data_IF_283346988271
#
_entry.id   IF_283346988271
#
_cell.length_a   1.000
_cell.length_b   1.000
_cell.length_c   1.000
_cell.angle_alpha   90.00
_cell.angle_beta   90.00
_cell.angle_gamma   90.00
#
_symmetry.space_group_name_H-M   'P 1'
#
loop_
_entity.id
_entity.type
_entity.pdbx_description
1 polymer ?
#
# COMPACT_ATOMS: atom_id res chain seq x y z
N UNK A 1 -14.61 22.03 9.82
CA UNK A 1 -15.26 21.60 8.76
C UNK A 1 -14.79 20.27 8.68
N UNK A 2 -15.98 19.04 7.80
CA UNK A 2 -15.29 18.07 8.58
C UNK A 2 -14.49 17.44 7.40
N UNK A 3 -13.93 16.06 7.20
CA UNK A 3 -13.31 15.49 6.13
C UNK A 3 -14.08 15.48 5.33
N UNK A 4 -15.47 14.93 5.56
CA UNK A 4 -16.62 14.56 4.78
C UNK A 4 -17.26 15.49 3.81
N UNK A 5 -17.07 16.85 4.33
CA UNK A 5 -17.87 18.19 3.97
C UNK A 5 -16.94 18.00 2.78
N UNK A 6 -15.48 17.90 3.26
CA UNK A 6 -14.25 18.26 1.89
C UNK A 6 -14.49 17.08 0.79
N UNK A 7 -14.64 16.34 0.79
CA UNK A 7 -15.27 15.31 0.11
C UNK A 7 -14.69 15.40 -1.45
N UNK A 8 -15.44 16.28 -2.03
CA UNK A 8 -15.08 16.98 -3.42
C UNK A 8 -13.48 17.28 -3.94
N UNK A 9 -12.85 17.60 -2.65
CA UNK A 9 -11.75 18.94 -2.48
C UNK A 9 -10.75 17.41 -2.71
N UNK A 10 -11.15 17.33 -1.36
CA UNK A 10 -10.13 15.72 -1.31
C UNK A 10 -9.74 14.59 -2.36
N UNK A 11 -11.07 14.49 -2.85
CA UNK A 11 -11.20 13.38 -4.49
C UNK A 11 -10.19 14.16 -5.45
N UNK A 12 -10.12 15.23 -5.93
CA UNK A 12 -9.71 16.25 -6.77
C UNK A 12 -8.10 16.29 -6.54
N UNK A 13 -8.07 16.59 -5.43
CA UNK A 13 -6.35 16.50 -4.56
C UNK A 13 -5.84 15.14 -4.63
N UNK A 14 -6.64 14.10 -4.29
CA UNK A 14 -5.85 13.13 -4.47
C UNK A 14 -5.61 11.97 -5.92
N UNK A 15 -6.56 12.54 -7.17
CA UNK A 15 -6.77 12.07 -8.66
C UNK A 15 -5.42 13.11 -8.49
N UNK A 16 -5.32 14.53 -8.45
CA UNK A 16 -4.04 14.83 -9.00
C UNK A 16 -2.77 14.60 -9.01
N UNK A 17 -2.79 14.57 -7.28
CA UNK A 17 -1.25 13.91 -6.76
C UNK A 17 -0.86 12.48 -7.38
N UNK A 18 -2.20 11.62 -7.58
CA UNK A 18 -2.00 10.18 -8.17
C UNK A 18 -1.05 10.52 -9.54
N UNK A 19 -2.30 11.50 -10.52
CA UNK A 19 -1.62 11.75 -11.73
C UNK A 19 -0.41 12.25 -11.99
N UNK A 20 -0.11 12.97 -10.86
CA UNK A 20 1.64 13.64 -11.02
C UNK A 20 2.59 12.51 -10.39
N UNK A 21 2.55 11.67 -9.24
CA UNK A 21 3.07 10.62 -9.20
C UNK A 21 3.66 9.67 -10.63
N UNK A 22 2.30 9.13 -11.12
CA UNK A 22 2.54 8.53 -12.77
C UNK A 22 3.35 9.21 -13.60
N UNK A 23 3.49 10.73 -13.77
CA UNK A 23 4.10 11.44 -14.68
C UNK A 23 5.73 11.51 -14.29
N UNK A 24 5.62 11.73 -12.90
CA UNK A 24 6.92 11.65 -12.71
C UNK A 24 7.65 9.73 -13.03
N UNK A 25 7.30 8.91 -12.35
CA UNK A 25 7.83 7.26 -12.91
C UNK A 25 7.76 7.27 -14.54
N UNK A 26 7.01 8.00 -15.04
CA UNK A 26 7.51 8.00 -16.66
C UNK A 26 8.91 8.46 -16.70
N UNK A 27 8.91 9.57 -16.29
CA UNK A 27 10.02 10.21 -16.24
C UNK A 27 11.89 9.88 -15.94
N UNK A 28 11.20 8.79 -15.03
CA UNK A 28 12.52 8.49 -14.46
C UNK A 28 12.64 6.95 -14.38
N UNK A 29 12.25 6.53 -14.74
CA UNK A 29 12.10 4.83 -15.04
C UNK A 29 12.07 4.13 -16.63
N UNK A 30 11.99 2.94 -16.68
CA UNK A 30 12.15 2.39 -18.20
C UNK A 30 11.55 1.32 -18.54
N UNK A 31 10.97 1.12 -19.50
CA UNK A 31 10.26 0.68 -20.08
C UNK A 31 10.07 -1.06 -19.39
N UNK A 32 8.64 -0.72 -18.95
CA UNK A 32 8.26 -2.24 -18.23
C UNK A 32 8.60 -2.44 -16.80
N UNK A 33 9.33 -1.27 -15.93
CA UNK A 33 10.21 -1.32 -14.81
C UNK A 33 8.86 -1.18 -13.53
N UNK A 34 8.09 -0.46 -13.36
CA UNK A 34 7.09 -0.75 -12.38
C UNK A 34 6.19 -1.40 -12.65
N UNK A 35 6.21 -2.53 -11.53
CA UNK A 35 4.92 -3.43 -11.39
C UNK A 35 4.31 -3.30 -10.08
N UNK A 36 4.36 -2.25 -9.37
CA UNK A 36 3.11 -1.71 -8.07
C UNK A 36 3.24 -0.59 -8.48
N UNK A 37 2.13 -0.04 -7.83
CA UNK A 37 1.61 1.65 -7.78
C UNK A 37 0.46 1.64 -6.82
N UNK A 38 1.30 1.65 -5.11
CA UNK A 38 -0.44 1.43 -4.17
C UNK A 38 -0.22 2.97 -3.24
N UNK A 39 -1.24 3.46 -3.08
CA UNK A 39 -1.77 4.19 -2.14
C UNK A 39 -0.74 3.85 -0.74
N UNK A 40 -0.44 4.63 -0.19
CA UNK A 40 0.55 4.24 0.98
C UNK A 40 -0.31 4.90 2.20
N UNK A 41 -1.45 4.84 2.93
CA UNK A 41 -1.31 5.63 3.94
C UNK A 41 -0.90 5.20 5.08
N UNK A 42 -0.48 6.48 6.10
CA UNK A 42 0.00 6.05 7.58
C UNK A 42 -1.12 7.01 8.63
N UNK A 43 -0.34 6.38 9.95
CA UNK A 43 -1.05 7.14 10.94
C UNK A 43 -2.50 6.62 10.87
N UNK A 44 -3.02 5.90 10.35
CA UNK A 44 -4.73 5.88 10.05
C UNK A 44 -5.05 6.20 9.26
N UNK A 45 -4.76 6.86 8.48
CA UNK A 45 -5.04 7.88 7.02
C UNK A 45 -5.00 9.59 7.34
N UNK A 46 -4.32 9.88 8.34
CA UNK A 46 -3.88 11.01 8.53
C UNK A 46 -2.89 11.67 8.03
N UNK A 47 -2.04 10.66 6.86
CA UNK A 47 -1.20 10.88 5.78
C UNK A 47 -1.51 9.83 4.66
N UNK A 48 -1.36 10.98 3.74
CA UNK A 48 -1.62 9.66 2.25
C UNK A 48 -0.23 10.20 1.83
N UNK A 49 -0.04 8.79 0.99
CA UNK A 49 1.18 9.23 -0.11
C UNK A 49 1.16 7.99 -1.12
N UNK A 50 1.99 7.22 -1.66
CA UNK A 50 2.15 6.45 -2.70
C UNK A 50 3.46 5.78 -2.21
N UNK A 51 3.69 4.12 -2.42
CA UNK A 51 4.46 3.60 -2.56
C UNK A 51 4.76 2.55 -3.95
N UNK A 52 5.57 2.67 -4.95
CA UNK A 52 6.14 1.93 -5.83
C UNK A 52 6.93 0.56 -5.73
N UNK A 53 6.78 -0.05 -6.31
CA UNK A 53 7.80 -1.57 -6.96
C UNK A 53 8.30 -1.22 -8.52
N UNK A 54 9.72 -1.87 -8.30
CA UNK A 54 10.49 -2.08 -9.24
C UNK A 54 10.36 -3.34 -9.49
N UNK A 55 10.80 -3.73 -11.22
CA UNK A 55 11.42 -5.07 -10.77
C UNK A 55 12.58 -5.51 -10.55
N UNK A 56 13.41 -4.73 -10.01
CA UNK A 56 14.67 -4.83 -9.16
C UNK A 56 13.82 -5.24 -7.87
N UNK A 57 12.64 -4.87 -7.39
CA UNK A 57 12.18 -4.42 -5.90
C UNK A 57 12.05 -6.20 -6.12
N UNK A 58 10.90 -6.56 -6.57
CA UNK A 58 10.43 -7.87 -7.10
C UNK A 58 11.50 -9.40 -6.74
N UNK A 59 12.91 -8.72 -7.39
CA UNK A 59 13.75 -9.82 -7.70
C UNK A 59 15.05 -9.83 -6.30
N UNK A 60 15.34 -8.93 -5.59
CA UNK A 60 16.02 -8.56 -4.69
C UNK A 60 16.03 -9.45 -3.53
N UNK A 61 14.18 -10.16 -3.50
CA UNK A 61 13.72 -10.63 -2.44
C UNK A 61 13.70 -11.69 -2.81
N UNK A 62 13.83 -12.60 -3.89
CA UNK A 62 13.76 -13.60 -4.03
C UNK A 62 14.95 -14.61 -3.63
N UNK A 63 14.85 -14.35 -2.25
CA UNK A 63 15.84 -15.32 -1.19
C UNK A 63 15.51 -16.32 -1.15
N UNK A 64 15.55 -17.33 -2.03
CA UNK A 64 15.22 -18.63 -1.67
C UNK A 64 15.51 -19.41 -0.14
N UNK A 65 14.12 -19.25 0.11
CA UNK A 65 13.28 -20.67 1.32
C UNK A 65 14.45 -20.98 2.67
N UNK A 66 15.39 -20.16 2.92
CA UNK A 66 16.58 -20.66 3.39
C UNK A 66 16.66 -19.67 4.07
N UNK A 67 15.91 -18.69 4.59
CA UNK A 67 16.47 -17.82 6.09
C UNK A 67 16.83 -18.88 6.87
N UNK A 68 18.04 -18.82 7.16
CA UNK A 68 18.83 -19.61 8.27
C UNK A 68 18.80 -18.28 9.51
N UNK A 69 17.93 -18.84 10.63
CA UNK A 69 17.46 -18.11 11.01
C UNK A 69 18.91 -17.89 12.01
N UNK A 70 18.87 -16.34 12.48
CA UNK A 70 20.27 -16.11 13.37
C UNK A 70 20.68 -17.49 14.38
N UNK A 71 21.48 -18.09 14.06
CA UNK A 71 22.15 -19.14 14.64
C UNK A 71 21.97 -18.70 16.07
N UNK A 72 22.17 -17.64 16.76
CA UNK A 72 22.28 -17.02 17.63
C UNK A 72 20.65 -17.08 18.23
N UNK A 73 19.76 -16.72 18.12
CA UNK A 73 17.89 -15.81 17.71
C UNK A 73 17.78 -17.67 17.97
N UNK A 74 17.89 -18.88 17.43
CA UNK A 74 17.37 -20.15 17.52
C UNK A 74 17.94 -20.38 18.95
N UNK A 75 19.27 -19.96 19.55
CA UNK A 75 19.46 -20.51 20.47
C UNK A 75 18.97 -19.59 21.79
N UNK A 76 19.08 -18.86 21.87
CA UNK A 76 17.88 -17.69 22.48
C UNK A 76 16.61 -18.78 23.05
N UNK A 77 15.80 -18.76 21.51
CA UNK A 77 14.92 -19.73 21.55
C UNK A 77 14.65 -21.10 21.91
N UNK A 78 16.04 -21.78 22.19
CA UNK A 78 15.86 -23.11 22.45
C UNK A 78 14.81 -23.44 23.99
N UNK A 79 14.85 -22.42 24.97
CA UNK A 79 14.16 -22.70 26.27
C UNK A 79 12.91 -21.96 26.13
N UNK A 80 12.44 -21.95 24.82
CA UNK A 80 11.05 -21.09 24.31
C UNK A 80 10.01 -21.59 23.31
N UNK A 81 9.99 -23.52 23.60
CA UNK A 81 9.07 -23.85 22.85
C UNK A 81 7.46 -23.20 21.80
N UNK A 82 7.27 -22.44 22.52
CA UNK A 82 5.99 -21.75 22.38
C UNK A 82 6.57 -20.16 21.11
N UNK A 83 7.84 -19.51 21.77
CA UNK A 83 8.03 -18.98 20.09
C UNK A 83 8.38 -19.97 19.42
N UNK A 84 9.68 -20.53 19.59
CA UNK A 84 9.94 -21.72 18.32
C UNK A 84 8.38 -22.25 17.51
N UNK A 85 7.33 -22.65 17.70
CA UNK A 85 6.39 -22.76 17.42
C UNK A 85 5.63 -21.71 16.53
N UNK A 86 5.72 -20.65 17.19
CA UNK A 86 5.21 -19.28 16.64
C UNK A 86 6.18 -18.72 15.55
N UNK A 87 7.06 -18.83 15.60
CA UNK A 87 8.38 -19.04 14.66
C UNK A 87 8.53 -19.80 12.97
N UNK A 88 7.93 -21.12 13.36
CA UNK A 88 8.08 -22.39 12.62
C UNK A 88 6.50 -21.69 11.52
N UNK A 89 5.81 -21.63 12.63
CA UNK A 89 4.11 -20.80 11.61
C UNK A 89 4.32 -19.81 11.15
N UNK A 90 5.24 -18.79 11.25
CA UNK A 90 5.47 -17.65 10.85
C UNK A 90 6.33 -17.65 9.59
N UNK A 91 6.52 -18.45 8.90
CA UNK A 91 7.30 -18.68 7.95
C UNK A 91 6.88 -17.27 6.73
N UNK A 92 7.30 -16.29 6.38
CA UNK A 92 6.77 -15.32 5.27
C UNK A 92 6.50 -16.22 4.40
N UNK A 93 5.11 -15.97 3.65
CA UNK A 93 4.72 -16.78 2.33
C UNK A 93 6.39 -16.11 1.16
N UNK A 94 6.38 -16.88 0.26
CA UNK A 94 7.88 -16.74 -0.72
C UNK A 94 7.33 -15.63 -1.43
N UNK A 95 6.24 -14.86 -1.09
CA UNK A 95 5.66 -13.46 -1.89
C UNK A 95 5.20 -12.05 -1.04
N UNK A 96 5.70 -12.37 0.12
CA UNK A 96 5.68 -11.12 1.21
C UNK A 96 6.60 -10.05 0.42
N UNK A 97 7.50 -10.20 0.24
CA UNK A 97 8.21 -8.73 -0.28
C UNK A 97 8.25 -8.58 -1.51
N UNK A 98 6.95 -9.40 -2.42
CA UNK A 98 7.20 -8.91 -3.83
C UNK A 98 5.53 -8.26 -3.37
N UNK A 99 5.00 -8.41 -2.43
CA UNK A 99 3.40 -7.59 -2.56
C UNK A 99 3.00 -6.39 -1.65
N UNK A 100 4.29 -6.35 0.06
CA UNK A 100 4.30 -5.58 0.77
C UNK A 100 4.82 -4.09 0.59
N UNK A 101 4.50 -3.13 0.81
CA UNK A 101 5.31 -2.00 -0.04
C UNK A 101 5.89 -1.11 1.14
N UNK A 102 6.08 -1.60 2.58
CA UNK A 102 7.12 -1.21 3.37
C UNK A 102 8.27 -1.93 2.84
N UNK A 103 8.53 -3.26 2.18
CA UNK A 103 9.62 -3.41 1.53
C UNK A 103 10.25 -3.00 0.33
N UNK A 104 9.06 -2.21 -0.48
CA UNK A 104 9.88 -1.23 -1.69
C UNK A 104 10.20 0.08 -1.45
N UNK A 105 11.37 0.00 -2.35
CA UNK A 105 12.45 1.47 -2.44
C UNK A 105 11.54 2.56 -2.64
N UNK A 106 10.46 2.50 -3.00
CA UNK A 106 9.26 3.41 -3.74
C UNK A 106 8.63 4.17 -2.74
N UNK A 107 8.37 3.66 -1.17
CA UNK A 107 7.70 4.24 -0.65
C UNK A 107 7.99 5.88 0.57
N UNK A 108 7.03 6.25 0.24
CA UNK A 108 6.73 7.76 0.23
C UNK A 108 7.64 8.59 -0.55
N UNK A 109 8.87 8.16 -1.55
CA UNK A 109 9.58 9.28 -2.78
C UNK A 109 8.62 10.41 -3.13
N UNK A 110 7.30 10.19 -3.19
CA UNK A 110 7.04 11.26 -3.62
C UNK A 110 6.02 12.20 -2.95
N UNK A 111 6.65 12.13 -1.10
CA UNK A 111 5.30 12.71 0.08
C UNK A 111 4.62 14.35 -0.51
N UNK A 112 5.96 14.98 -1.27
CA UNK A 112 5.55 16.49 -1.62
C UNK A 112 4.62 16.52 -2.75
N UNK A 113 4.00 15.69 -3.40
CA UNK A 113 2.84 15.38 -4.28
C UNK A 113 1.76 15.18 -3.28
N UNK A 114 1.52 15.50 -2.33
CA UNK A 114 0.51 14.94 -1.36
C UNK A 114 0.59 16.22 -0.38
N UNK A 115 1.19 16.81 0.10
CA UNK A 115 1.28 18.40 1.06
C UNK A 115 0.37 19.02 1.10
N UNK A 116 -0.35 19.48 0.23
CA UNK A 116 -1.78 20.50 0.09
C UNK A 116 -2.91 19.34 0.63
N UNK A 117 -3.19 18.12 0.26
CA UNK A 117 -4.20 16.93 0.45
C UNK A 117 -4.06 16.91 1.93
N UNK A 118 -2.47 16.28 2.55
CA UNK A 118 -2.62 15.92 4.32
C UNK A 118 -2.38 17.49 4.92
N UNK A 119 -2.31 18.42 4.26
CA UNK A 119 -2.34 19.51 5.01
C UNK A 119 -3.95 19.64 5.67
N UNK A 120 -4.69 19.69 4.56
CA UNK A 120 -6.63 19.40 4.55
C UNK A 120 -6.63 18.14 5.41
N UNK A 121 -6.07 17.10 5.19
CA UNK A 121 -6.79 16.26 6.06
C UNK A 121 -6.20 16.04 7.74
N UNK A 122 -4.91 16.64 7.98
CA UNK A 122 -4.64 17.60 9.18
C UNK A 122 -5.17 18.25 10.23
N UNK A 123 -6.04 18.91 8.91
CA UNK A 123 -6.67 20.26 9.36
C UNK A 123 -8.06 19.52 10.40
N UNK A 124 -8.54 19.00 9.48
CA UNK A 124 -9.91 18.31 9.49
C UNK A 124 -9.98 17.18 10.71
N UNK A 125 -9.18 16.43 10.36
CA UNK A 125 -9.13 14.84 11.10
C UNK A 125 -9.85 15.04 12.32
N UNK A 126 -9.22 15.77 13.13
CA UNK A 126 -9.59 15.92 14.99
C UNK A 126 -11.31 16.60 14.83
N UNK A 127 -11.05 17.73 14.11
CA UNK A 127 -12.56 18.15 13.89
C UNK A 127 -13.59 17.38 13.39
N UNK A 128 -13.30 16.09 12.47
CA UNK A 128 -14.03 15.07 12.17
C UNK A 128 -14.40 14.38 13.19
N UNK A 129 -13.40 14.11 13.66
CA UNK A 129 -13.85 13.12 15.68
C UNK A 129 -14.66 14.22 16.72
N UNK A 130 -14.33 15.20 16.77
CA UNK A 130 -14.79 15.67 17.44
C UNK A 130 -16.28 16.44 17.44
N UNK A 131 -17.03 16.15 15.72
CA UNK A 131 -18.08 16.26 15.34
C UNK A 131 -18.96 14.61 15.55
N UNK A 132 -18.34 14.29 16.42
CA UNK A 132 -18.89 12.72 16.96
C UNK A 132 -18.93 11.60 15.40
N UNK A 133 -17.64 11.32 14.82
CA UNK A 133 -17.50 10.45 13.62
C UNK A 133 -16.45 9.43 14.48
N UNK A 134 -16.72 8.22 14.00
CA UNK A 134 -16.01 7.22 14.81
C UNK A 134 -14.45 7.00 13.52
N UNK A 135 -13.67 6.58 14.28
CA UNK A 135 -12.42 5.92 13.38
C UNK A 135 -12.83 4.60 12.00
N UNK A 136 -13.58 4.03 12.28
CA UNK A 136 -14.15 3.11 11.16
C UNK A 136 -14.80 4.11 10.27
N UNK A 137 -15.80 5.11 10.57
CA UNK A 137 -16.22 5.90 9.62
C UNK A 137 -15.70 6.61 8.80
N UNK A 138 -14.15 6.90 9.41
CA UNK A 138 -13.28 7.64 8.78
C UNK A 138 -12.49 6.83 7.74
N UNK A 139 -12.11 5.71 8.12
CA UNK A 139 -11.41 4.92 7.78
C UNK A 139 -12.27 4.52 6.48
N UNK A 140 -13.90 4.04 6.34
CA UNK A 140 -14.24 3.72 5.85
C UNK A 140 -14.33 4.56 4.13
N UNK A 141 -14.30 6.16 4.84
CA UNK A 141 -14.48 6.98 3.85
C UNK A 141 -13.40 7.30 2.65
N UNK A 142 -12.43 7.05 3.77
CA UNK A 142 -10.60 7.20 2.89
C UNK A 142 -10.73 5.77 1.74
N UNK A 143 -10.88 4.59 2.93
CA UNK A 143 -10.94 3.70 1.49
C UNK A 143 -11.88 3.30 0.23
N UNK A 144 -13.31 4.36 0.75
CA UNK A 144 -13.92 4.74 -0.77
C UNK A 144 -13.56 5.56 -1.84
N UNK A 145 -13.11 6.84 -0.70
CA UNK A 145 -12.30 7.88 -1.65
C UNK A 145 -10.95 7.48 -2.30
N UNK A 146 -10.63 6.31 -1.76
CA UNK A 146 -9.19 5.98 -2.49
C UNK A 146 -9.54 4.63 -3.70
N UNK A 147 -9.98 4.10 -3.56
CA UNK A 147 -11.09 2.60 -4.32
C UNK A 147 -11.23 3.52 -5.09
N UNK A 148 -11.80 4.64 -5.50
CA UNK A 148 -13.14 5.61 -6.10
C UNK A 148 -11.95 6.16 -7.45
N UNK A 149 -10.69 7.10 -6.80
CA UNK A 149 -9.36 6.98 -7.73
C UNK A 149 -8.72 6.13 -8.72
N UNK A 150 -8.49 5.22 -7.58
CA UNK A 150 -7.80 4.24 -8.25
C UNK A 150 -8.83 3.20 -9.61
N UNK A 151 -10.36 3.10 -9.55
CA UNK A 151 -10.57 2.37 -10.44
C UNK A 151 -10.73 3.71 -11.70
N UNK A 152 -11.09 4.92 -11.01
CA UNK A 152 -10.58 6.30 -12.26
C UNK A 152 -9.57 6.17 -13.18
N UNK A 153 -8.61 5.82 -12.12
CA UNK A 153 -7.30 6.13 -12.94
C UNK A 153 -7.39 4.89 -13.79
N UNK A 154 -7.43 3.80 -13.41
CA UNK A 154 -7.88 2.47 -14.75
C UNK A 154 -8.35 2.65 -16.02
N UNK A 155 -9.50 3.52 -15.66
CA UNK A 155 -10.52 3.85 -16.70
C UNK A 155 -9.96 4.75 -17.66
N UNK A 156 -8.80 5.57 -16.96
CA UNK A 156 -8.22 6.70 -18.07
C UNK A 156 -7.15 6.14 -17.97
N UNK A 157 -6.61 4.60 -18.23
CA UNK A 157 -5.49 4.24 -18.54
C UNK A 157 -4.56 4.86 -17.98
N UNK A 158 -4.24 5.11 -16.80
CA UNK A 158 -3.08 6.28 -16.83
C UNK A 158 -1.81 5.28 -16.76
N UNK A 159 -1.87 4.32 -16.02
CA UNK A 159 -0.80 3.20 -15.52
C UNK A 159 -0.65 2.35 -16.93
N UNK A 160 -0.87 2.12 -18.35
CA UNK A 160 -0.63 2.08 -19.52
C UNK A 160 0.64 3.15 -20.31
N UNK A 161 1.49 3.88 -19.82
CA UNK A 161 2.87 3.96 -20.08
C UNK A 161 3.68 3.11 -20.46
N UNK A 162 4.77 3.04 -21.40
CA UNK A 162 5.72 2.23 -21.25
C UNK A 162 6.41 1.74 -20.28
N UNK A 163 6.56 2.75 -19.03
CA UNK A 163 7.28 2.66 -17.74
C UNK A 163 6.58 1.31 -17.04
N UNK A 164 5.44 1.38 -17.69
CA UNK A 164 4.73 0.09 -16.66
C UNK A 164 4.84 -1.25 -16.92
N UNK A 165 4.50 -2.27 -16.24
CA UNK A 165 4.11 -3.71 -16.39
C UNK A 165 2.62 -3.86 -16.97
N UNK A 166 2.49 -4.87 -17.98
CA UNK A 166 1.16 -5.16 -18.41
C UNK A 166 0.41 -5.28 -17.23
N UNK A 167 0.62 -5.63 -16.01
CA UNK A 167 -0.31 -6.06 -15.16
C UNK A 167 0.43 -5.33 -13.91
N UNK A 168 0.07 -4.25 -13.14
CA UNK A 168 0.64 -3.68 -11.95
C UNK A 168 -0.27 -3.91 -10.89
N UNK A 169 0.56 -3.95 -10.05
CA UNK A 169 -0.09 -4.46 -8.94
C UNK A 169 -0.48 -2.90 -8.04
N UNK A 170 -2.24 -2.87 -7.91
CA UNK A 170 -2.45 -1.55 -7.49
C UNK A 170 -3.44 -1.51 -6.09
N UNK A 171 -3.94 -0.15 -5.47
CA UNK A 171 -4.37 -0.28 -4.28
C UNK A 171 -4.07 0.21 -2.75
N UNK A 172 -4.33 0.16 -1.91
CA UNK A 172 -4.14 0.66 -0.62
C UNK A 172 -3.31 -0.56 -0.04
N UNK A 173 -2.20 -0.09 0.68
CA UNK A 173 -1.06 -0.76 1.45
C UNK A 173 -0.86 -0.12 2.62
N UNK A 174 -0.28 -0.52 3.89
CA UNK A 174 0.10 0.01 5.13
C UNK A 174 1.21 -0.12 5.48
N UNK A 175 2.07 0.55 6.43
CA UNK A 175 2.71 0.39 7.02
C UNK A 175 2.85 -1.17 7.56
N UNK A 176 2.01 -1.18 8.08
CA UNK A 176 1.79 -2.64 8.93
C UNK A 176 0.94 -3.92 8.71
N UNK A 177 0.87 -4.92 9.08
CA UNK A 177 0.13 -5.98 8.85
C UNK A 177 -1.20 -5.71 9.29
N UNK A 178 -1.23 -5.01 9.77
CA UNK A 178 -2.69 -5.16 11.06
C UNK A 178 -4.22 -4.26 10.00
N UNK A 179 -4.03 -4.07 8.84
CA UNK A 179 -5.06 -3.79 8.05
C UNK A 179 -5.36 -4.89 6.69
N UNK A 180 -4.93 -5.89 6.72
CA UNK A 180 -5.17 -7.41 5.85
C UNK A 180 -6.59 -6.92 5.19
N UNK A 181 -7.17 -6.81 5.98
CA UNK A 181 -8.84 -7.31 5.81
C UNK A 181 -9.37 -6.08 4.72
N UNK A 182 -8.66 -5.00 4.86
CA UNK A 182 -9.08 -3.71 4.11
C UNK A 182 -8.34 -3.74 2.64
N UNK A 183 -7.04 -4.29 2.88
CA UNK A 183 -6.09 -4.64 1.54
C UNK A 183 -7.12 -5.74 1.04
N UNK A 184 -7.05 -6.79 1.12
CA UNK A 184 -8.05 -7.87 0.48
C UNK A 184 -9.00 -7.15 -0.23
N UNK A 185 -9.86 -6.46 0.48
CA UNK A 185 -11.12 -6.12 -0.10
C UNK A 185 -11.12 -5.13 -0.81
N UNK A 186 -9.89 -4.16 -0.89
CA UNK A 186 -10.09 -3.34 -2.32
C UNK A 186 -9.17 -3.57 -3.46
N UNK A 187 -8.33 -4.74 -2.68
CA UNK A 187 -7.76 -5.47 -3.62
C UNK A 187 -8.94 -6.57 -4.79
N UNK A 188 -9.84 -6.90 -4.69
CA UNK A 188 -10.46 -7.51 -5.60
C UNK A 188 -11.35 -6.44 -5.99
N UNK A 189 -11.35 -5.04 -6.00
CA UNK A 189 -11.94 -4.35 -6.81
C UNK A 189 -11.25 -3.73 -7.96
N UNK A 190 -9.82 -3.73 -7.68
CA UNK A 190 -8.91 -3.17 -8.36
C UNK A 190 -7.68 -3.73 -8.83
N UNK A 191 -7.94 -4.99 -8.72
CA UNK A 191 -6.11 -5.95 -9.15
C UNK A 191 -6.95 -6.78 -10.18
N UNK A 192 -5.93 -7.50 -10.52
CA UNK A 192 -5.90 -8.93 -11.52
C UNK A 192 -6.15 -9.93 -10.45
N UNK A 193 -6.92 -11.18 -10.87
CA UNK A 193 -7.03 -11.63 -10.37
C UNK A 193 -5.93 -12.75 -9.66
N UNK A 194 -4.54 -12.82 -10.73
CA UNK A 194 -3.08 -13.10 -9.88
C UNK A 194 -3.01 -12.46 -8.69
N UNK A 195 -2.48 -10.77 -8.78
CA UNK A 195 -2.54 -10.04 -7.68
C UNK A 195 -3.16 -10.02 -6.30
N UNK A 196 -4.47 -10.35 -6.43
CA UNK A 196 -5.59 -10.60 -5.24
C UNK A 196 -4.95 -12.22 -4.90
N UNK A 197 -4.73 -13.21 -5.57
CA UNK A 197 -4.57 -14.63 -4.90
C UNK A 197 -3.08 -14.47 -4.13
N UNK A 198 -1.80 -13.65 -4.76
CA UNK A 198 -0.83 -13.16 -4.58
C UNK A 198 -0.73 -12.99 -2.99
N UNK A 199 -1.89 -11.88 -2.87
CA UNK A 199 -2.25 -10.87 -1.37
C UNK A 199 -2.74 -12.14 -0.48
N UNK A 200 -3.71 -12.15 -1.28
CA UNK A 200 -4.19 -13.14 -0.08
C UNK A 200 -3.25 -14.77 0.33
N UNK A 201 -2.46 -15.08 -0.20
CA UNK A 201 -1.10 -15.73 0.54
C UNK A 201 -0.35 -15.17 1.61
N UNK A 202 -0.31 -13.96 0.73
CA UNK A 202 1.03 -13.21 1.87
C UNK A 202 -0.16 -12.73 3.22
N UNK A 203 -1.31 -12.51 3.11
CA UNK A 203 -1.99 -12.56 4.24
C UNK A 203 -2.33 -13.25 5.21
N UNK A 204 -2.23 -14.91 4.16
CA UNK A 204 -2.77 -15.97 5.17
C UNK A 204 -3.89 -16.34 4.74
N UNK A 205 -4.53 -16.03 4.06
CA UNK A 205 -6.46 -15.75 3.70
C UNK A 205 -6.60 -17.05 2.26
#
# INVERSE_FOLDING_TARGET
MTLFERHSELTYLTKAAFANVVTRLESTHTKGEICGLVFYPSSGYRDLGTAFATSADLQRNHVSGDLSLDPKLLEMLKDHPDLQQKLASNTPSSNVEQVHACEWNGASKFHDLFDELNDIIHLEYDPTYDAGFDNRQICEFFEELLTSVLLEAQSLKLMNGEVFADDVLTGVQFPDTSNSETVLRLSQHVNSASWHQRLCAAYGK
#
